data_IF_965870858973
#
_entry.id   IF_965870858973
#
_cell.length_a   1.000
_cell.length_b   1.000
_cell.length_c   1.000
_cell.angle_alpha   90.00
_cell.angle_beta   90.00
_cell.angle_gamma   90.00
#
_symmetry.space_group_name_H-M   'P 1'
#
loop_
_entity.id
_entity.type
_entity.pdbx_description
1 polymer ?
#
# COMPACT_ATOMS: atom_id res chain seq x y z
N UNK A 1 9.68 -15.25 -2.46
CA UNK A 1 11.25 -14.65 -1.94
C UNK A 1 10.28 -13.73 -0.53
N UNK A 2 9.62 -12.59 -0.61
CA UNK A 2 9.79 -12.33 1.11
C UNK A 2 8.68 -13.13 1.68
N UNK A 3 7.93 -14.27 1.16
CA UNK A 3 6.95 -15.12 2.13
C UNK A 3 8.05 -15.82 2.84
N UNK A 4 8.79 -16.66 2.06
CA UNK A 4 9.98 -17.36 2.27
C UNK A 4 11.03 -17.02 3.37
N UNK A 5 11.09 -15.88 3.65
CA UNK A 5 12.02 -14.66 4.08
C UNK A 5 11.02 -14.85 5.72
N UNK A 6 10.07 -14.08 5.64
CA UNK A 6 9.01 -14.16 7.03
C UNK A 6 8.82 -15.67 7.61
N UNK A 7 8.23 -16.77 6.50
CA UNK A 7 8.12 -17.88 6.99
C UNK A 7 9.69 -18.70 7.48
N UNK A 8 10.73 -18.04 7.13
CA UNK A 8 11.99 -18.43 7.89
C UNK A 8 12.39 -18.02 9.23
N UNK A 9 11.61 -16.48 9.53
CA UNK A 9 12.39 -15.81 10.54
C UNK A 9 11.04 -16.20 11.30
N UNK A 10 9.79 -16.58 11.20
CA UNK A 10 9.15 -16.72 12.28
C UNK A 10 8.52 -18.39 12.46
N UNK A 11 8.97 -19.24 11.58
CA UNK A 11 9.50 -20.52 11.90
C UNK A 11 10.61 -21.12 12.94
N UNK A 12 11.57 -20.24 12.26
CA UNK A 12 12.88 -20.32 13.59
C UNK A 12 12.40 -19.85 14.71
N UNK A 13 11.43 -18.89 14.91
CA UNK A 13 11.42 -18.36 16.56
C UNK A 13 10.25 -18.51 17.16
N UNK A 14 9.25 -19.36 16.56
CA UNK A 14 8.05 -20.01 17.41
C UNK A 14 8.71 -20.46 18.09
N UNK A 15 9.24 -20.12 19.29
CA UNK A 15 9.25 -20.12 20.95
C UNK A 15 9.92 -21.70 21.04
N UNK A 16 11.81 -21.84 20.89
CA UNK A 16 11.95 -23.12 21.57
C UNK A 16 11.89 -24.53 20.94
N UNK A 17 10.98 -24.55 19.76
CA UNK A 17 11.19 -25.82 19.49
C UNK A 17 11.03 -26.00 17.92
N UNK A 18 12.45 -26.21 17.38
CA UNK A 18 12.32 -26.49 15.65
C UNK A 18 11.56 -27.14 15.16
N UNK A 19 10.47 -26.70 14.58
CA UNK A 19 9.44 -27.00 13.45
C UNK A 19 10.07 -27.49 12.73
N UNK A 20 10.00 -28.57 11.66
CA UNK A 20 10.25 -28.48 10.36
C UNK A 20 9.72 -28.06 9.34
N UNK A 21 10.11 -27.71 8.79
CA UNK A 21 9.58 -26.87 7.58
C UNK A 21 8.19 -27.38 6.62
N UNK A 22 6.99 -26.75 7.24
CA UNK A 22 5.99 -27.76 6.81
C UNK A 22 5.66 -26.68 5.12
N UNK A 23 5.78 -27.47 4.65
CA UNK A 23 5.72 -27.13 2.43
C UNK A 23 3.54 -27.24 2.69
N UNK A 24 2.77 -27.38 3.70
CA UNK A 24 1.44 -27.35 3.86
C UNK A 24 1.17 -25.98 4.59
N UNK A 25 1.42 -25.45 5.38
CA UNK A 25 1.39 -24.77 6.32
C UNK A 25 1.96 -23.26 5.89
N UNK A 26 3.19 -23.35 5.26
CA UNK A 26 3.68 -22.37 4.10
C UNK A 26 2.85 -22.48 2.55
N UNK A 27 2.11 -22.93 2.30
CA UNK A 27 1.33 -22.79 0.56
C UNK A 27 0.03 -22.07 1.77
N UNK A 28 -0.54 -22.73 2.55
CA UNK A 28 -2.41 -22.35 3.24
C UNK A 28 -1.50 -20.57 3.61
N UNK A 29 -0.70 -20.39 4.25
CA UNK A 29 -0.14 -19.05 4.89
C UNK A 29 0.21 -18.14 3.64
N UNK A 30 0.75 -18.56 2.47
CA UNK A 30 0.91 -17.56 1.20
C UNK A 30 -0.32 -17.69 0.50
N UNK A 31 -1.69 -18.69 0.44
CA UNK A 31 -2.62 -18.03 -0.25
C UNK A 31 -3.66 -17.44 0.18
N UNK A 32 -3.56 -17.73 1.63
CA UNK A 32 -4.24 -16.92 2.77
C UNK A 32 -3.83 -15.64 3.36
N UNK A 33 -2.50 -15.53 2.76
CA UNK A 33 -1.84 -13.92 3.01
C UNK A 33 -1.83 -13.60 4.52
N UNK A 34 -1.51 -14.97 5.32
CA UNK A 34 -1.99 -14.73 6.80
C UNK A 34 -0.50 -15.12 7.07
N UNK A 35 0.87 -15.08 6.21
CA UNK A 35 2.50 -14.98 7.17
C UNK A 35 2.52 -13.73 7.63
N UNK A 36 2.09 -12.34 7.15
CA UNK A 36 2.75 -11.01 7.61
C UNK A 36 1.21 -10.41 7.51
N UNK A 37 0.80 -9.48 8.43
CA UNK A 37 0.13 -8.43 8.41
C UNK A 37 0.07 -7.67 7.19
N UNK A 38 0.92 -7.26 6.60
CA UNK A 38 1.27 -6.59 5.70
C UNK A 38 1.20 -7.28 4.02
N UNK A 39 0.86 -8.47 3.68
CA UNK A 39 1.18 -9.84 2.55
C UNK A 39 -0.33 -10.23 2.37
N UNK A 40 -1.18 -9.45 3.35
CA UNK A 40 -2.32 -9.48 2.33
C UNK A 40 -2.88 -8.93 0.94
N UNK A 41 -2.17 -7.66 1.31
CA UNK A 41 -2.88 -6.41 -0.36
C UNK A 41 -1.75 -7.11 -1.22
N UNK A 42 -0.98 -8.13 -1.24
CA UNK A 42 -0.29 -8.47 -2.31
C UNK A 42 -1.73 -10.03 -3.17
N UNK A 43 -2.78 -10.31 -2.44
CA UNK A 43 -3.66 -11.45 -2.68
C UNK A 43 -4.74 -10.21 -3.19
N UNK A 44 -4.79 -9.37 -2.84
CA UNK A 44 -5.58 -8.34 -3.28
C UNK A 44 -5.10 -8.07 -4.53
N UNK A 45 -3.47 -7.22 -4.98
CA UNK A 45 -2.90 -7.05 -5.91
C UNK A 45 -2.95 -7.99 -7.09
N UNK A 46 -2.30 -9.42 -6.75
CA UNK A 46 -2.54 -10.44 -7.78
C UNK A 46 -4.40 -10.57 -8.66
N UNK A 47 -5.74 -10.67 -7.39
CA UNK A 47 -6.69 -10.76 -7.57
C UNK A 47 -7.07 -9.54 -8.85
N UNK A 48 -6.69 -8.28 -9.21
CA UNK A 48 -6.49 -6.99 -9.28
C UNK A 48 -6.29 -7.16 -10.92
N UNK A 49 -4.77 -7.69 -10.81
CA UNK A 49 -3.74 -8.21 -12.19
C UNK A 49 -4.57 -9.18 -13.07
N UNK A 50 -5.62 -10.00 -12.67
CA UNK A 50 -6.23 -10.38 -13.30
C UNK A 50 -7.23 -10.02 -13.63
N UNK A 51 -8.30 -9.55 -12.81
CA UNK A 51 -9.62 -8.64 -13.39
C UNK A 51 -8.77 -7.34 -14.07
N UNK A 52 -8.00 -6.79 -14.07
CA UNK A 52 -7.12 -5.77 -14.51
C UNK A 52 -7.82 -5.38 -16.30
N UNK A 53 -7.39 -5.88 -16.81
CA UNK A 53 -7.70 -6.16 -18.40
C UNK A 53 -9.08 -6.50 -18.73
N UNK A 54 -10.13 -6.71 -17.79
CA UNK A 54 -11.54 -7.10 -17.90
C UNK A 54 -12.02 -5.33 -17.23
N UNK A 55 -11.52 -4.97 -16.41
CA UNK A 55 -11.71 -3.44 -16.19
C UNK A 55 -11.16 -2.40 -16.94
N UNK A 56 -9.80 -3.08 -17.65
CA UNK A 56 -9.72 -1.42 -18.68
C UNK A 56 -9.76 -1.52 -19.97
N UNK A 57 -10.70 -2.95 -20.69
CA UNK A 57 -11.82 -2.89 -21.55
C UNK A 57 -12.83 -2.44 -21.52
N UNK A 58 -13.36 -2.44 -20.42
CA UNK A 58 -14.94 -1.92 -20.13
C UNK A 58 -15.01 -0.30 -19.98
N UNK A 59 -13.89 0.25 -19.14
CA UNK A 59 -14.05 1.51 -19.28
C UNK A 59 -13.12 2.00 -20.82
N UNK A 60 -12.36 1.36 -21.39
CA UNK A 60 -12.00 2.23 -22.44
C UNK A 60 -13.22 2.00 -23.59
N UNK A 61 -13.97 1.33 -23.69
CA UNK A 61 -15.18 0.84 -24.53
C UNK A 61 -16.09 1.28 -24.79
N UNK A 62 -16.32 1.76 -23.17
CA UNK A 62 -17.35 3.11 -22.84
C UNK A 62 -17.49 4.14 -22.96
N UNK A 63 -18.60 4.57 -23.91
CA UNK A 63 -19.51 6.15 -23.90
C UNK A 63 -19.44 6.81 -22.20
N UNK A 64 -19.83 5.82 -21.79
CA UNK A 64 -20.10 6.61 -20.15
C UNK A 64 -19.11 5.89 -19.18
N UNK A 65 -17.68 6.44 -19.49
CA UNK A 65 -16.98 5.91 -17.77
C UNK A 65 -17.64 6.40 -16.59
N UNK A 66 -18.09 7.67 -16.32
CA UNK A 66 -18.53 7.84 -15.02
C UNK A 66 -19.33 7.06 -14.84
N UNK A 67 -20.90 6.47 -15.56
CA UNK A 67 -21.59 5.79 -14.99
C UNK A 67 -20.84 4.32 -14.69
N UNK A 68 -19.93 3.75 -15.21
CA UNK A 68 -18.98 2.84 -14.71
C UNK A 68 -18.43 2.63 -13.62
N UNK A 69 -17.77 3.71 -13.15
CA UNK A 69 -16.75 4.34 -11.71
C UNK A 69 -18.38 4.50 -10.70
N UNK A 70 -19.43 4.87 -10.95
CA UNK A 70 -20.62 4.99 -9.79
C UNK A 70 -21.29 3.52 -9.41
N UNK A 71 -21.08 3.13 -10.98
CA UNK A 71 -21.21 1.42 -10.16
C UNK A 71 -20.59 0.63 -9.50
N UNK A 72 -19.63 1.02 -10.05
CA UNK A 72 -18.07 0.44 -9.04
C UNK A 72 -18.23 0.89 -7.80
N UNK A 73 -18.53 1.91 -7.37
CA UNK A 73 -17.86 2.90 -6.13
C UNK A 73 -19.46 2.25 -5.20
N UNK A 74 -20.71 1.68 -6.14
CA UNK A 74 -22.17 1.49 -5.34
C UNK A 74 -21.76 0.06 -4.90
N UNK A 75 -20.74 -0.95 -5.72
CA UNK A 75 -20.56 -2.21 -5.49
C UNK A 75 -19.46 -2.35 -4.31
N UNK A 76 -18.22 -1.39 -4.53
CA UNK A 76 -17.49 -1.31 -3.74
C UNK A 76 -17.85 -1.18 -2.13
N UNK A 77 -18.79 -0.36 -2.27
CA UNK A 77 -19.54 0.20 -0.51
C UNK A 77 -20.51 -0.83 0.03
N UNK A 78 -21.11 -1.72 -1.01
CA UNK A 78 -21.83 -2.42 -0.62
C UNK A 78 -21.28 -3.87 0.05
N UNK A 79 -19.87 -4.15 -0.63
CA UNK A 79 -18.97 -5.16 -0.77
C UNK A 79 -18.16 -4.63 0.78
N UNK A 80 -17.86 -3.63 0.61
CA UNK A 80 -17.58 -3.10 2.30
C UNK A 80 -18.46 -3.49 3.75
N UNK A 81 -19.35 -3.54 3.02
CA UNK A 81 -20.42 -3.03 4.63
C UNK A 81 -21.06 -4.82 4.89
N UNK A 82 -21.04 -5.34 3.90
CA UNK A 82 -22.33 -6.97 3.59
C UNK A 82 -21.40 -7.89 3.63
N UNK A 83 -19.98 -7.61 3.06
CA UNK A 83 -19.11 -9.05 3.20
C UNK A 83 -18.69 -9.32 4.00
N UNK A 84 -18.55 -9.83 5.59
CA UNK A 84 -17.98 -10.33 6.40
C UNK A 84 -18.02 -11.60 7.38
N UNK A 85 -16.78 -12.01 6.24
CA UNK A 85 -16.46 -13.79 6.31
C UNK A 85 -14.90 -13.16 6.88
N UNK A 86 -13.92 -14.44 7.56
CA UNK A 86 -12.68 -13.82 7.55
C UNK A 86 -11.98 -14.38 6.30
N UNK A 87 -11.03 -13.04 6.68
CA UNK A 87 -10.28 -12.62 5.95
C UNK A 87 -11.07 -12.33 4.66
N UNK A 88 -11.98 -11.35 4.15
CA UNK A 88 -13.32 -10.71 3.25
C UNK A 88 -12.15 -9.43 3.14
N UNK A 89 -11.40 -8.93 4.14
CA UNK A 89 -10.61 -7.87 3.80
C UNK A 89 -9.89 -8.09 2.53
N UNK A 90 -9.60 -9.40 2.06
CA UNK A 90 -8.61 -9.71 1.05
C UNK A 90 -9.44 -10.06 -0.37
N UNK A 91 -10.74 -9.48 -0.02
CA UNK A 91 -11.52 -9.78 -1.46
C UNK A 91 -11.43 -8.52 -2.25
N UNK A 92 -10.97 -8.14 -3.82
CA UNK A 92 -10.72 -6.88 -4.22
C UNK A 92 -11.65 -6.41 -4.73
N UNK A 93 -13.42 -6.96 -4.49
CA UNK A 93 -14.68 -6.24 -4.69
C UNK A 93 -14.75 -5.11 -3.60
N UNK A 94 -13.72 -5.24 -2.45
CA UNK A 94 -13.85 -4.16 -1.44
C UNK A 94 -12.83 -3.10 -1.78
N UNK A 95 -12.11 -2.93 -2.67
CA UNK A 95 -11.37 -2.14 -3.40
C UNK A 95 -11.30 -1.94 -4.92
N UNK A 96 -12.24 -2.52 -5.87
CA UNK A 96 -12.51 -2.48 -7.28
C UNK A 96 -12.72 -0.41 -8.06
N UNK A 97 -13.56 -0.22 -7.27
CA UNK A 97 -13.51 1.01 -7.53
C UNK A 97 -12.69 2.28 -7.33
N UNK A 98 -11.45 2.03 -6.20
CA UNK A 98 -10.23 2.47 -6.26
C UNK A 98 -9.24 2.30 -7.57
N UNK A 99 -9.27 1.11 -7.45
CA UNK A 99 -8.44 0.20 -9.04
C UNK A 99 -8.93 0.71 -10.43
N UNK A 100 -10.56 0.91 -10.63
CA UNK A 100 -11.19 1.14 -11.58
C UNK A 100 -10.96 2.57 -11.61
N UNK A 101 -11.21 3.67 -10.81
CA UNK A 101 -10.69 5.25 -11.05
C UNK A 101 -8.63 5.23 -11.17
N UNK A 102 -8.29 5.09 -10.76
CA UNK A 102 -6.56 4.45 -11.12
C UNK A 102 -6.79 4.30 -12.82
N UNK A 103 -7.67 3.29 -13.39
CA UNK A 103 -7.37 3.23 -14.92
C UNK A 103 -8.60 4.24 -15.57
N UNK A 104 -9.16 4.86 -15.30
CA UNK A 104 -10.04 5.60 -15.36
C UNK A 104 -8.91 7.33 -16.07
N UNK A 105 -8.54 7.66 -14.47
CA UNK A 105 -7.20 8.73 -14.46
C UNK A 105 -6.35 8.19 -15.70
N UNK A 106 -6.31 7.24 -16.21
CA UNK A 106 -5.08 6.85 -16.79
C UNK A 106 -5.27 7.16 -18.18
N UNK A 107 -6.87 7.14 -18.98
CA UNK A 107 -7.40 7.19 -19.87
C UNK A 107 -7.61 8.68 -20.09
N UNK A 108 -8.03 9.16 -19.20
CA UNK A 108 -8.30 10.38 -19.04
C UNK A 108 -7.70 11.61 -18.43
N UNK A 109 -6.31 11.65 -18.71
CA UNK A 109 -5.58 12.39 -17.89
C UNK A 109 -5.56 13.71 -18.18
N UNK A 110 -5.47 14.06 -19.22
CA UNK A 110 -5.16 15.72 -19.26
C UNK A 110 -6.59 16.22 -18.72
N UNK A 111 -7.99 15.63 -18.91
CA UNK A 111 -9.32 16.06 -18.36
C UNK A 111 -9.14 15.36 -16.89
N UNK A 112 -8.52 14.52 -16.19
CA UNK A 112 -8.81 14.56 -14.66
C UNK A 112 -7.39 15.61 -14.57
N UNK A 113 -6.40 15.65 -14.95
CA UNK A 113 -5.65 17.07 -14.44
C UNK A 113 -6.20 17.85 -14.39
N UNK A 114 -7.01 18.39 -15.43
CA UNK A 114 -7.45 19.93 -15.72
C UNK A 114 -8.73 20.44 -14.46
N UNK A 115 -9.76 19.24 -14.09
CA UNK A 115 -10.28 18.95 -13.44
C UNK A 115 -10.23 19.32 -11.79
N UNK A 116 -8.84 18.58 -11.74
CA UNK A 116 -8.11 18.47 -10.33
C UNK A 116 -7.61 19.94 -9.78
N UNK A 117 -6.87 20.65 -11.08
CA UNK A 117 -6.58 21.61 -10.48
C UNK A 117 -7.81 23.02 -11.04
N UNK A 118 -8.85 22.85 -11.21
CA UNK A 118 -10.08 24.07 -11.37
C UNK A 118 -10.93 23.53 -9.80
N UNK A 119 -10.81 22.34 -9.35
CA UNK A 119 -11.46 21.96 -7.80
C UNK A 119 -10.90 22.10 -6.73
N UNK A 120 -8.92 22.40 -7.01
CA UNK A 120 -8.11 22.42 -5.76
C UNK A 120 -8.94 22.49 -4.28
N UNK A 121 -9.48 23.95 -4.15
CA UNK A 121 -10.09 24.77 -3.34
C UNK A 121 -11.41 23.74 -2.42
N UNK A 122 -11.92 23.39 -3.49
CA UNK A 122 -13.11 22.22 -3.14
C UNK A 122 -12.49 20.76 -2.58
N UNK A 123 -12.14 20.29 -3.25
CA UNK A 123 -11.29 18.87 -2.69
C UNK A 123 -10.41 19.14 -1.28
N UNK A 124 -9.54 20.24 -0.86
CA UNK A 124 -9.38 20.54 -0.20
C UNK A 124 -10.09 20.46 1.15
N UNK A 125 -11.08 21.42 1.17
CA UNK A 125 -12.20 21.70 2.11
C UNK A 125 -12.82 20.35 2.04
N UNK A 126 -13.19 19.68 1.08
CA UNK A 126 -13.99 18.34 1.52
C UNK A 126 -12.81 17.23 2.01
N UNK A 127 -11.89 17.16 1.86
CA UNK A 127 -10.97 16.27 2.58
C UNK A 127 -10.88 17.09 4.40
N UNK A 128 -10.47 18.03 4.32
CA UNK A 128 -10.96 18.59 5.73
C UNK A 128 -12.02 18.08 6.66
N UNK A 129 -13.30 18.31 5.91
CA UNK A 129 -14.68 17.59 6.41
C UNK A 129 -15.04 16.21 6.27
N UNK A 130 -14.30 15.28 5.52
CA UNK A 130 -14.17 14.50 5.53
C UNK A 130 -13.31 13.58 7.06
N UNK A 131 -12.19 14.09 6.83
CA UNK A 131 -11.21 14.04 7.83
C UNK A 131 -12.10 13.91 9.08
N UNK A 132 -12.22 15.35 9.75
CA UNK A 132 -13.00 15.69 10.80
C UNK A 132 -13.97 14.84 10.82
N UNK A 133 -15.28 14.51 10.25
CA UNK A 133 -16.45 13.22 10.10
C UNK A 133 -15.96 11.97 10.22
N UNK A 134 -14.64 11.64 9.73
CA UNK A 134 -13.97 10.45 9.79
C UNK A 134 -13.68 10.17 11.56
N UNK A 135 -13.01 11.05 11.66
CA UNK A 135 -12.22 10.84 13.29
C UNK A 135 -13.28 10.81 14.22
N UNK A 136 -14.06 11.85 14.34
CA UNK A 136 -15.83 11.40 14.96
C UNK A 136 -16.48 10.34 14.92
N UNK A 137 -16.50 10.05 13.72
CA UNK A 137 -17.18 8.73 13.78
C UNK A 137 -16.57 7.55 14.48
N UNK A 138 -15.48 7.40 14.10
CA UNK A 138 -14.46 6.86 14.22
C UNK A 138 -14.25 6.58 16.00
N UNK A 139 -14.26 7.61 16.56
CA UNK A 139 -13.78 7.90 18.20
C UNK A 139 -14.88 7.58 18.48
N UNK A 140 -16.66 8.09 18.00
CA UNK A 140 -17.82 7.69 18.77
C UNK A 140 -18.27 6.20 18.67
N UNK A 141 -17.36 5.17 17.38
CA UNK A 141 -17.49 3.74 17.32
C UNK A 141 -19.45 3.65 16.36
N UNK A 142 -19.36 4.43 15.52
CA UNK A 142 -20.79 4.89 15.06
C UNK A 142 -21.02 3.96 13.83
N UNK A 143 -22.21 3.65 14.04
CA UNK A 143 -22.56 2.15 12.74
C UNK A 143 -21.95 2.64 11.19
N UNK A 144 -22.59 3.57 11.32
CA UNK A 144 -22.30 4.67 9.56
C UNK A 144 -20.32 4.91 9.34
N UNK A 145 -19.73 4.09 10.00
CA UNK A 145 -18.52 3.64 9.86
C UNK A 145 -17.75 3.25 8.67
N UNK A 146 -18.48 2.59 8.16
CA UNK A 146 -18.06 1.97 6.81
C UNK A 146 -17.99 3.03 5.40
N UNK A 147 -19.38 3.71 5.44
CA UNK A 147 -19.95 4.55 4.56
C UNK A 147 -19.11 5.72 4.77
N UNK A 148 -18.85 6.34 5.93
CA UNK A 148 -18.26 7.22 6.22
C UNK A 148 -15.92 7.03 6.00
N UNK A 149 -15.61 6.14 5.79
CA UNK A 149 -14.65 5.47 5.45
C UNK A 149 -14.35 5.63 3.87
N UNK A 150 -15.31 5.21 3.26
CA UNK A 150 -15.63 4.94 2.24
C UNK A 150 -15.14 6.61 1.55
N UNK A 151 -16.39 7.16 1.79
CA UNK A 151 -16.58 8.36 0.96
C UNK A 151 -15.16 9.47 1.62
N UNK A 152 -14.55 9.34 2.50
CA UNK A 152 -13.26 9.75 3.04
C UNK A 152 -12.01 9.30 2.27
N UNK A 153 -12.39 7.81 1.77
CA UNK A 153 -11.29 7.40 1.06
C UNK A 153 -11.13 7.66 -0.61
N UNK A 154 -12.01 7.93 -1.36
CA UNK A 154 -12.67 8.92 -2.19
C UNK A 154 -12.14 10.33 -2.52
N UNK A 155 -11.97 10.86 -0.84
CA UNK A 155 -11.96 12.27 -1.50
C UNK A 155 -10.47 12.08 -0.55
N UNK A 156 -9.75 11.41 -0.08
CA UNK A 156 -8.66 11.12 0.21
C UNK A 156 -7.95 11.58 -1.10
N UNK A 157 -8.13 10.16 -1.87
CA UNK A 157 -7.60 9.88 -3.93
C UNK A 157 -7.21 10.96 -3.81
N UNK A 158 -8.09 11.69 -4.22
CA UNK A 158 -7.90 13.33 -5.27
C UNK A 158 -7.47 14.15 -4.32
N UNK A 159 -7.40 14.49 -3.00
CA UNK A 159 -6.56 15.42 -1.89
C UNK A 159 -5.00 14.64 -2.09
N UNK A 160 -4.77 13.87 -2.53
CA UNK A 160 -3.47 13.01 -2.61
C UNK A 160 -2.67 13.11 -3.80
N UNK A 161 -3.32 13.30 -4.65
CA UNK A 161 -3.56 13.50 -5.78
C UNK A 161 -2.78 14.99 -6.13
N UNK A 162 -3.79 15.56 -5.78
CA UNK A 162 -3.49 17.19 -6.23
C UNK A 162 -2.32 17.56 -5.26
N UNK A 163 -2.02 17.08 -4.22
CA UNK A 163 -0.78 17.68 -3.34
C UNK A 163 0.53 16.82 -4.20
N UNK A 164 0.56 15.77 -5.05
CA UNK A 164 1.53 15.47 -5.73
C UNK A 164 1.64 15.83 -7.11
N UNK A 165 0.83 16.51 -7.77
CA UNK A 165 0.78 17.60 -8.29
C UNK A 165 1.47 19.04 -8.02
N UNK A 166 1.35 19.29 -6.96
CA UNK A 166 2.00 20.75 -6.16
C UNK A 166 3.66 20.14 -5.55
N UNK A 167 3.81 19.21 -5.48
CA UNK A 167 5.08 18.63 -4.44
C UNK A 167 5.77 18.38 -6.00
N UNK A 168 5.45 17.75 -7.25
CA UNK A 168 5.88 17.68 -8.67
C UNK A 168 6.49 19.17 -8.93
N UNK A 169 6.37 20.47 -8.38
CA UNK A 169 6.75 21.76 -9.03
C UNK A 169 7.34 22.46 -7.80
N UNK A 170 7.65 22.04 -6.51
CA UNK A 170 8.15 22.67 -5.42
C UNK A 170 9.35 21.66 -5.33
N UNK A 171 9.13 20.31 -5.27
CA UNK A 171 10.52 19.24 -5.46
C UNK A 171 11.35 19.22 -6.61
N UNK A 172 11.34 19.69 -8.18
CA UNK A 172 11.93 19.58 -8.98
C UNK A 172 13.31 19.45 -8.63
N UNK A 173 13.63 19.95 -8.02
CA UNK A 173 15.50 19.77 -7.62
C UNK A 173 15.86 18.99 -7.08
N UNK A 174 14.97 17.95 -5.87
CA UNK A 174 15.58 16.91 -5.42
C UNK A 174 14.30 16.14 -5.83
N UNK A 175 14.12 15.70 -7.29
CA UNK A 175 13.41 14.70 -7.68
C UNK A 175 13.91 13.78 -7.84
N UNK A 176 15.66 13.71 -8.32
CA UNK A 176 15.98 12.73 -8.52
C UNK A 176 16.29 11.57 -6.74
N UNK A 177 16.21 12.60 -5.95
CA UNK A 177 15.93 11.75 -4.65
C UNK A 177 14.55 10.71 -4.36
N UNK A 178 13.63 12.13 -4.93
CA UNK A 178 12.22 11.66 -4.68
C UNK A 178 12.14 10.31 -5.36
N UNK A 179 12.68 10.57 -6.46
CA UNK A 179 12.35 9.01 -7.20
C UNK A 179 12.97 7.59 -6.24
N UNK A 180 14.94 7.97 -6.08
CA UNK A 180 15.35 6.95 -5.12
C UNK A 180 13.78 6.73 -3.70
N UNK A 181 14.00 7.24 -3.34
CA UNK A 181 13.01 7.29 -2.45
C UNK A 181 11.72 6.69 -2.73
N UNK A 182 10.79 7.25 -3.44
CA UNK A 182 9.63 6.13 -4.89
C UNK A 182 10.41 5.01 -4.65
N UNK A 183 11.45 4.34 -5.53
CA UNK A 183 11.73 2.91 -5.45
C UNK A 183 12.25 2.11 -4.41
N UNK A 184 12.31 3.03 -3.51
CA UNK A 184 12.50 2.08 -1.94
C UNK A 184 11.88 1.94 -1.21
N UNK A 185 10.78 2.67 -1.44
CA UNK A 185 8.93 2.52 -0.87
C UNK A 185 8.49 1.20 -0.56
N UNK A 186 8.36 0.53 -2.06
CA UNK A 186 7.99 -0.86 -1.81
C UNK A 186 9.11 -1.82 -0.91
N UNK A 187 10.21 -2.03 -0.95
CA UNK A 187 11.31 -2.65 -0.13
C UNK A 187 11.12 -1.70 1.24
N UNK A 188 11.00 -0.62 1.54
CA UNK A 188 11.07 -0.55 3.05
C UNK A 188 9.67 -0.94 3.45
N UNK A 189 8.22 -1.17 2.87
CA UNK A 189 6.98 -1.71 3.42
C UNK A 189 6.84 -3.12 3.42
N UNK A 190 8.48 -4.05 2.86
CA UNK A 190 8.58 -5.24 3.41
C UNK A 190 9.22 -5.84 4.01
N UNK A 191 10.31 -4.67 4.27
CA UNK A 191 11.35 -4.74 5.06
C UNK A 191 10.89 -4.67 6.86
N UNK A 192 10.23 -3.62 6.61
CA UNK A 192 9.98 -3.14 8.56
C UNK A 192 9.34 -3.76 9.21
N UNK A 193 8.27 -4.43 9.05
CA UNK A 193 7.58 -5.94 9.84
C UNK A 193 8.69 -6.75 10.39
N UNK A 194 9.62 -7.03 9.16
CA UNK A 194 10.28 -7.99 9.74
C UNK A 194 11.41 -7.74 10.89
N UNK A 195 12.09 -6.22 10.62
CA UNK A 195 12.97 -5.21 11.68
C UNK A 195 12.47 -5.03 13.03
N UNK A 196 10.69 -4.95 12.81
CA UNK A 196 10.20 -4.41 13.86
C UNK A 196 9.55 -5.97 14.38
N UNK A 197 9.61 -6.97 14.29
CA UNK A 197 9.32 -8.54 14.72
C UNK A 197 10.64 -8.88 15.17
N UNK A 198 11.90 -8.48 14.66
CA UNK A 198 13.21 -8.66 15.55
C UNK A 198 13.97 -7.73 16.52
N UNK A 199 13.14 -6.85 16.42
CA UNK A 199 13.18 -5.57 17.31
C UNK A 199 12.12 -5.82 18.78
N UNK A 200 10.74 -6.61 18.64
CA UNK A 200 9.95 -7.22 19.48
C UNK A 200 10.67 -8.43 20.11
N UNK A 201 11.33 -8.99 19.51
CA UNK A 201 12.00 -10.26 20.07
C UNK A 201 13.07 -9.63 21.08
N UNK A 202 14.13 -8.64 20.82
CA UNK A 202 14.77 -8.13 21.64
C UNK A 202 14.30 -7.68 23.06
N UNK A 203 13.53 -6.95 22.75
CA UNK A 203 13.40 -6.19 23.83
C UNK A 203 12.51 -7.35 24.84
N UNK A 204 11.52 -8.81 24.48
CA UNK A 204 11.03 -9.37 25.34
C UNK A 204 11.93 -10.52 25.70
N UNK A 205 12.87 -10.94 24.84
CA UNK A 205 14.46 -11.33 25.49
C UNK A 205 15.18 -10.54 26.70
N UNK A 206 15.33 -9.61 26.58
CA UNK A 206 15.86 -8.46 27.60
C UNK A 206 14.65 -7.98 28.67
N UNK A 207 13.78 -8.87 28.44
CA UNK A 207 12.73 -7.90 29.71
C UNK A 207 12.32 -7.29 30.29
N UNK A 208 12.72 -5.70 28.86
CA UNK A 208 12.05 -4.84 28.55
C UNK A 208 10.69 -4.71 28.97
N UNK A 209 9.71 -4.42 29.77
CA UNK A 209 8.43 -4.43 30.19
C UNK A 209 7.59 -3.19 29.71
N UNK A 210 8.60 -1.97 30.01
CA UNK A 210 7.96 -0.24 29.58
C UNK A 210 7.69 -0.56 27.96
N UNK A 211 6.24 -0.12 28.34
CA UNK A 211 5.92 0.37 26.47
C UNK A 211 6.34 1.93 26.52
N UNK A 212 6.76 2.71 26.91
CA UNK A 212 7.32 3.71 26.14
C UNK A 212 8.89 3.73 26.10
N UNK A 213 9.21 2.82 26.75
CA UNK A 213 10.82 2.38 25.90
C UNK A 213 10.81 1.68 25.25
N UNK A 214 9.55 0.61 25.22
CA UNK A 214 9.86 -0.28 23.81
C UNK A 214 9.43 0.55 22.70
N UNK A 215 8.14 1.76 22.29
CA UNK A 215 7.97 2.37 21.12
C UNK A 215 9.45 3.37 20.91
N UNK A 216 10.13 4.06 21.44
CA UNK A 216 11.66 4.65 21.11
C UNK A 216 12.31 3.73 20.61
N UNK A 217 12.49 2.62 21.48
CA UNK A 217 13.52 1.64 20.27
C UNK A 217 12.81 0.99 19.17
N UNK A 218 11.87 0.93 18.77
CA UNK A 218 10.96 0.36 17.64
C UNK A 218 11.21 1.95 16.95
N UNK A 219 10.65 2.35 17.13
CA UNK A 219 11.25 4.22 16.19
C UNK A 219 12.17 4.07 15.97
N UNK A 220 13.47 4.60 16.68
CA UNK A 220 15.02 4.29 16.79
C UNK A 220 15.62 3.15 16.11
N UNK A 221 15.04 2.50 15.71
CA UNK A 221 15.60 1.10 15.10
C UNK A 221 14.88 0.99 13.84
N UNK A 222 13.33 0.78 13.84
CA UNK A 222 13.30 0.31 12.66
C UNK A 222 13.28 1.36 11.56
N UNK A 223 13.49 2.48 11.59
CA UNK A 223 12.91 3.72 11.12
C UNK A 223 14.08 3.64 10.48
N UNK A 224 15.25 3.97 10.79
CA UNK A 224 16.58 4.12 10.29
C UNK A 224 17.05 3.12 9.59
N UNK A 225 17.29 1.57 10.28
CA UNK A 225 17.62 0.25 9.70
C UNK A 225 16.89 0.27 8.21
N UNK A 226 15.56 0.50 8.37
CA UNK A 226 14.60 0.00 6.87
C UNK A 226 15.42 0.65 5.91
N UNK A 227 14.75 2.30 6.53
CA UNK A 227 15.18 3.31 5.36
C UNK A 227 16.90 3.23 4.50
N UNK A 228 17.07 3.64 5.34
CA UNK A 228 19.38 3.24 5.18
C UNK A 228 19.30 2.06 4.06
N UNK A 229 18.68 1.04 4.39
CA UNK A 229 19.40 -0.35 3.52
C UNK A 229 18.51 -0.38 2.65
N UNK A 230 17.26 0.05 2.74
CA UNK A 230 16.60 -0.19 1.42
C UNK A 230 17.14 1.73 0.21
N UNK A 231 17.22 1.97 0.72
CA UNK A 231 17.80 3.27 0.05
C UNK A 231 19.28 3.05 -0.48
N UNK A 232 20.61 2.45 0.45
CA UNK A 232 21.55 1.76 -0.09
C UNK A 232 21.72 0.73 -1.23
N UNK A 233 20.22 -0.09 -0.94
CA UNK A 233 20.13 -1.25 -1.84
C UNK A 233 19.83 -0.63 -3.11
N UNK A 234 18.46 0.31 -3.14
CA UNK A 234 18.14 1.02 -4.15
C UNK A 234 19.62 1.57 -5.02
N UNK A 235 20.37 2.57 -4.31
CA UNK A 235 21.60 2.92 -5.11
C UNK A 235 22.49 2.12 -5.45
N UNK A 236 22.65 0.87 -5.24
CA UNK A 236 23.40 0.13 -5.90
C UNK A 236 23.42 -0.97 -7.00
N UNK A 237 21.77 -1.21 -6.76
CA UNK A 237 20.76 -1.82 -7.71
C UNK A 237 20.87 -0.75 -9.08
N UNK A 238 20.80 0.81 -8.70
CA UNK A 238 21.02 1.43 -10.21
C UNK A 238 21.79 1.73 -11.09
N UNK A 239 23.10 1.62 -9.26
CA UNK A 239 24.27 2.02 -10.25
C UNK A 239 24.94 0.36 -10.96
N UNK A 240 24.70 -0.89 -10.94
CA UNK A 240 24.81 -1.75 -11.24
C UNK A 240 23.78 -2.06 -12.35
N UNK A 241 22.59 -1.25 -12.73
CA UNK A 241 21.88 -1.40 -14.23
C UNK A 241 22.38 -0.74 -15.17
N UNK A 242 23.04 0.63 -14.42
CA UNK A 242 23.83 1.40 -15.54
C UNK A 242 24.75 1.04 -16.40
N UNK A 243 25.75 0.58 -15.19
CA UNK A 243 26.77 -0.19 -15.85
C UNK A 243 26.71 -1.26 -16.64
N UNK A 244 25.57 -2.36 -16.58
CA UNK A 244 25.20 -3.28 -17.05
C UNK A 244 24.70 -2.66 -19.02
N UNK A 245 24.29 -1.43 -18.85
CA UNK A 245 23.37 -0.74 -19.95
C UNK A 245 24.82 -0.09 -20.55
N UNK A 246 25.58 0.68 -20.30
CA UNK A 246 26.92 0.85 -21.06
C UNK A 246 27.70 -0.23 -21.19
N UNK A 247 28.14 -1.02 -21.00
CA UNK A 247 28.43 -2.22 -21.22
C UNK A 247 28.11 -2.89 -22.29
N UNK A 248 26.67 -3.00 -22.60
CA UNK A 248 26.26 -3.55 -24.47
C UNK A 248 25.84 -2.45 -24.67
N UNK A 249 26.28 -1.15 -24.86
CA UNK A 249 26.16 -0.11 -25.86
C UNK A 249 27.46 0.50 -26.25
N UNK A 250 28.49 -0.10 -25.32
CA UNK A 250 29.76 -0.33 -26.17
C UNK A 250 30.15 -1.21 -26.97
N UNK A 251 29.54 -2.28 -27.06
CA UNK A 251 29.20 -3.77 -27.79
C UNK A 251 28.50 -3.94 -28.34
N UNK A 252 27.99 -2.74 -29.05
CA UNK A 252 26.68 -2.64 -30.41
C UNK A 252 27.72 -1.56 -31.40
#
# INVERSE_FOLDING_TARGET
MWCVIYYAVYMEKRLYGFYPFDMQDFIDKVFNGTMSYHLYFVIIIVQMYIVGPVFYKLLKNSKNKVAILIISAVITALCAEFIRYENSDRLFLKYMFFFMLGIYVTLEYDRYTSWINKHKILISALYVVCAAVYTAVSYYNLSIYVGVWFMFSVVSVFFVYLVGLVMKKLMKNIYPFVKLFGQSSYYIYLMHPLVLTLMVIYTRENGILSVTKRLIMYFSTVMPITILSCLAFAFVKNKIKARKKAVSAASS
#
